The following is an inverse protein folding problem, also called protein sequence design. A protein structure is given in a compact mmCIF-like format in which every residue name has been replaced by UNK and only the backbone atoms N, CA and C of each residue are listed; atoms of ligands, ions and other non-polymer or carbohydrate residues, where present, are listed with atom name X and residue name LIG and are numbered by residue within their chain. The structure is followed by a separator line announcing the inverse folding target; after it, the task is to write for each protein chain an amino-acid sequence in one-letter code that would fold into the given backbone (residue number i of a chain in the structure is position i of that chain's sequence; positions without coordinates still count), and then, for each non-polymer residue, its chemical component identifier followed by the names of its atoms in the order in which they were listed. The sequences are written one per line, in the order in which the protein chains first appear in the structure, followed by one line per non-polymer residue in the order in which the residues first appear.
data_IF_973576593348
#
_entry.id   IF_973576593348
#
_cell.length_a   1.000
_cell.length_b   1.000
_cell.length_c   1.000
_cell.angle_alpha   90.00
_cell.angle_beta   90.00
_cell.angle_gamma   90.00
#
_symmetry.space_group_name_H-M   'P 1'
#
loop_
_entity.id
_entity.type
_entity.pdbx_description
1 polymer ?
#
# COMPACT_ATOMS: atom_id res chain seq x y z
N UNK A 1 -4.30 42.43 5.38
CA UNK A 1 -4.47 42.42 3.69
C UNK A 1 -2.90 43.80 4.26
N UNK A 2 -1.68 43.37 3.33
CA UNK A 2 -0.72 44.16 3.08
C UNK A 2 -0.78 45.76 3.22
N UNK A 3 0.43 46.15 4.17
CA UNK A 3 -0.05 47.85 4.21
C UNK A 3 -1.20 48.19 4.14
N UNK A 4 -1.90 48.13 5.12
CA UNK A 4 -2.83 48.61 5.22
C UNK A 4 -3.58 50.09 5.26
N UNK A 5 -2.06 51.08 5.34
CA UNK A 5 -1.99 52.25 5.28
C UNK A 5 -1.34 52.77 3.69
N UNK A 6 -1.18 51.74 2.89
CA UNK A 6 -1.26 52.34 2.15
C UNK A 6 -1.80 51.70 0.73
N UNK A 7 -3.27 51.66 0.45
CA UNK A 7 -3.82 51.40 -0.59
C UNK A 7 -2.56 50.82 -2.12
N UNK A 8 -2.27 51.55 -2.84
CA UNK A 8 -0.72 51.22 -3.73
C UNK A 8 -0.76 50.56 -3.83
N UNK A 9 0.24 50.42 -2.66
CA UNK A 9 1.68 49.54 -2.36
C UNK A 9 0.43 47.76 -1.86
N UNK A 10 -0.37 48.34 -1.26
CA UNK A 10 -0.76 46.54 -0.79
C UNK A 10 -2.01 45.98 -2.43
N UNK A 11 -2.11 47.04 -3.25
CA UNK A 11 -2.76 46.06 -4.14
C UNK A 11 -1.36 45.61 -4.98
N UNK A 12 -0.06 46.58 -4.89
CA UNK A 12 0.57 45.64 -5.95
C UNK A 12 1.50 44.51 -4.98
N UNK A 13 1.32 44.03 -4.01
CA UNK A 13 1.92 43.33 -3.14
C UNK A 13 0.94 42.37 -3.55
N UNK A 14 -0.50 42.36 -3.40
CA UNK A 14 -1.62 41.40 -3.59
C UNK A 14 -1.15 40.79 -5.61
N UNK A 15 -0.95 41.57 -6.18
CA UNK A 15 -1.47 41.44 -7.56
C UNK A 15 0.50 40.40 -7.73
N UNK A 16 1.34 40.90 -7.10
CA UNK A 16 2.71 39.53 -7.11
C UNK A 16 2.39 38.66 -6.20
N UNK A 17 1.68 38.72 -5.46
CA UNK A 17 1.79 37.38 -4.81
C UNK A 17 0.18 36.20 -5.69
N UNK A 18 -0.47 36.87 -5.93
CA UNK A 18 -1.40 36.24 -7.14
C UNK A 18 -0.51 35.78 -8.34
N UNK A 19 -0.20 36.43 -9.07
CA UNK A 19 0.89 36.16 -10.13
C UNK A 19 1.88 35.05 -9.77
N UNK A 20 2.88 34.91 -8.85
CA UNK A 20 3.50 34.17 -8.10
C UNK A 20 2.69 32.73 -7.95
N UNK A 21 0.99 32.61 -7.60
CA UNK A 21 0.85 31.38 -6.66
C UNK A 21 -0.05 30.90 -8.12
N UNK A 22 -0.38 31.98 -8.91
CA UNK A 22 -0.50 31.15 -10.47
C UNK A 22 0.42 30.48 -11.11
N UNK A 23 1.57 31.17 -11.30
CA UNK A 23 2.55 30.33 -12.20
C UNK A 23 2.68 28.53 -11.01
N UNK A 24 2.71 29.10 -9.33
CA UNK A 24 2.85 27.72 -8.53
C UNK A 24 1.79 26.88 -9.17
N UNK A 25 1.01 26.85 -8.60
CA UNK A 25 -0.67 26.17 -9.33
C UNK A 25 -0.12 25.30 -10.90
N UNK A 26 0.16 26.10 -11.77
CA UNK A 26 0.20 25.39 -13.19
C UNK A 26 1.72 24.65 -13.04
N UNK A 27 2.56 25.31 -12.53
CA UNK A 27 3.52 24.22 -12.98
C UNK A 27 3.60 22.79 -11.27
N UNK A 28 2.69 23.12 -10.46
CA UNK A 28 2.43 22.06 -9.67
C UNK A 28 1.34 21.06 -10.28
N UNK A 29 0.56 21.42 -10.85
CA UNK A 29 -0.64 20.81 -11.27
C UNK A 29 -0.16 20.18 -12.67
N UNK A 30 1.01 20.59 -13.71
CA UNK A 30 1.72 19.88 -14.76
C UNK A 30 2.61 18.80 -14.17
N UNK A 31 3.64 19.07 -12.99
CA UNK A 31 4.29 17.80 -12.46
C UNK A 31 3.53 16.98 -12.08
N UNK A 32 2.45 17.62 -11.20
CA UNK A 32 1.77 16.33 -10.65
C UNK A 32 1.14 15.31 -11.68
N UNK A 33 0.53 15.52 -12.96
CA UNK A 33 0.25 15.25 -14.09
C UNK A 33 1.29 13.97 -14.58
N UNK A 34 2.23 14.87 -14.85
CA UNK A 34 3.39 13.88 -15.62
C UNK A 34 3.73 12.92 -14.36
N UNK A 35 3.94 13.61 -13.27
CA UNK A 35 4.36 12.07 -12.05
C UNK A 35 3.28 10.38 -12.40
N UNK A 36 1.95 11.27 -12.30
CA UNK A 36 0.79 10.64 -12.12
C UNK A 36 0.99 9.68 -13.15
N UNK A 37 0.76 10.05 -14.56
CA UNK A 37 1.16 9.56 -15.91
C UNK A 37 1.71 8.49 -15.79
N UNK A 38 3.67 8.80 -15.32
CA UNK A 38 4.36 8.03 -15.15
C UNK A 38 4.02 6.82 -14.39
N UNK A 39 3.17 7.25 -13.13
CA UNK A 39 2.91 5.92 -12.43
C UNK A 39 2.22 5.35 -12.91
N UNK A 40 1.14 5.28 -13.73
CA UNK A 40 0.74 4.36 -14.30
C UNK A 40 1.06 3.84 -15.52
N UNK A 41 1.88 4.55 -15.95
CA UNK A 41 3.13 3.42 -16.75
C UNK A 41 3.17 2.57 -16.06
N UNK A 42 4.41 2.94 -15.07
CA UNK A 42 4.82 1.80 -13.92
C UNK A 42 4.29 0.61 -13.75
N UNK A 43 3.04 1.10 -13.38
CA UNK A 43 2.07 0.09 -12.25
C UNK A 43 1.53 -1.18 -14.02
N UNK A 44 1.37 -0.44 -15.51
CA UNK A 44 1.29 -1.14 -16.14
C UNK A 44 2.63 -2.09 -17.13
N UNK A 45 3.39 -1.74 -16.34
CA UNK A 45 4.95 -2.81 -16.54
C UNK A 45 5.04 -3.27 -15.67
N UNK A 46 4.94 -3.15 -14.27
CA UNK A 46 4.78 -3.67 -13.07
C UNK A 46 4.09 -5.11 -13.45
N UNK A 47 2.62 -4.91 -13.76
CA UNK A 47 1.84 -6.00 -13.94
C UNK A 47 2.41 -7.10 -15.05
N UNK A 48 2.62 -6.31 -16.46
CA UNK A 48 3.12 -7.18 -17.49
C UNK A 48 4.44 -7.97 -16.91
N UNK A 49 5.67 -7.66 -16.52
CA UNK A 49 6.34 -8.12 -16.11
C UNK A 49 6.12 -9.46 -14.59
N UNK A 50 5.60 -9.00 -14.24
CA UNK A 50 4.71 -10.11 -12.88
C UNK A 50 4.29 -11.11 -13.68
N UNK A 51 3.23 -10.80 -14.63
CA UNK A 51 2.81 -11.83 -15.61
C UNK A 51 3.62 -13.15 -16.32
N UNK A 52 4.45 -12.22 -16.85
CA UNK A 52 5.91 -13.07 -17.66
C UNK A 52 6.69 -13.67 -16.62
N UNK A 53 6.41 -13.09 -15.72
CA UNK A 53 7.79 -13.63 -14.55
C UNK A 53 7.39 -14.68 -14.27
N UNK A 54 5.73 -14.84 -13.67
CA UNK A 54 4.91 -15.88 -12.94
C UNK A 54 4.18 -16.34 -13.23
N UNK A 55 4.70 -16.72 -15.09
CA UNK A 55 4.09 -17.77 -15.45
C UNK A 55 4.66 -18.45 -16.57
N UNK A 56 5.17 -19.92 -16.48
CA UNK A 56 6.05 -21.19 -16.19
C UNK A 56 4.35 -22.16 -16.87
N UNK A 57 5.12 -22.72 -18.17
CA UNK A 57 4.89 -23.46 -18.92
C UNK A 57 4.88 -25.31 -18.13
N UNK A 58 3.85 -26.16 -18.85
CA UNK A 58 3.57 -27.38 -18.12
C UNK A 58 4.73 -27.94 -18.46
N UNK A 59 5.28 -28.60 -17.05
CA UNK A 59 6.74 -29.31 -17.16
C UNK A 59 7.52 -28.44 -17.00
N UNK A 60 7.70 -26.80 -17.19
CA UNK A 60 9.05 -26.78 -16.82
C UNK A 60 9.50 -26.31 -15.00
N UNK A 61 8.95 -26.38 -13.97
CA UNK A 61 8.66 -26.23 -12.61
C UNK A 61 7.88 -27.45 -12.11
N UNK A 62 8.09 -27.49 -10.59
CA UNK A 62 7.09 -28.44 -10.11
C UNK A 62 5.80 -27.46 -9.68
N UNK A 63 4.26 -27.67 -9.38
CA UNK A 63 3.78 -27.21 -8.91
C UNK A 63 3.31 -27.92 -7.42
N UNK A 64 2.69 -26.76 -6.93
CA UNK A 64 2.21 -27.36 -5.57
C UNK A 64 1.16 -26.07 -5.00
N UNK A 65 0.43 -27.06 -4.15
CA UNK A 65 -1.15 -26.06 -3.63
C UNK A 65 -0.51 -25.01 -2.75
N UNK A 66 -1.31 -24.13 -2.65
CA UNK A 66 -1.04 -23.00 -1.20
C UNK A 66 -0.62 -23.98 -0.21
N UNK A 67 -1.32 -24.70 0.24
CA UNK A 67 -1.81 -25.22 1.55
C UNK A 67 -0.70 -26.44 1.37
N UNK A 68 0.25 -27.06 0.35
CA UNK A 68 1.45 -27.74 0.99
C UNK A 68 2.88 -26.72 1.17
N UNK A 69 2.72 -25.46 1.00
CA UNK A 69 3.57 -24.77 1.18
C UNK A 69 3.44 -23.70 2.16
N UNK A 70 2.19 -23.09 2.53
CA UNK A 70 2.24 -22.60 3.61
C UNK A 70 0.52 -22.73 4.84
N UNK A 71 0.90 -22.08 5.67
CA UNK A 71 -0.59 -22.56 6.85
C UNK A 71 -1.54 -21.48 7.17
N UNK A 72 -2.37 -21.50 7.30
CA UNK A 72 -3.16 -20.20 8.46
C UNK A 72 -2.55 -20.11 9.37
N UNK A 73 -1.93 -18.93 10.21
CA UNK A 73 -1.20 -18.93 12.03
C UNK A 73 -2.29 -19.38 12.90
N UNK A 74 -1.99 -19.88 13.44
CA UNK A 74 -2.98 -20.41 14.65
C UNK A 74 -2.60 -20.18 16.39
N UNK A 75 -1.40 -19.27 16.00
CA UNK A 75 -0.84 -18.53 16.93
C UNK A 75 -1.52 -17.30 17.93
N UNK A 76 -1.58 -16.88 18.62
CA UNK A 76 -2.91 -15.87 19.06
C UNK A 76 -1.80 -15.11 20.01
N UNK A 77 -2.00 -13.51 20.10
CA UNK A 77 -1.27 -12.56 20.55
C UNK A 77 -2.75 -12.13 21.64
N UNK A 78 -1.99 -10.97 22.87
CA UNK A 78 -2.87 -11.14 23.44
C UNK A 78 -3.22 -9.15 23.20
N UNK A 79 -4.23 -9.09 23.33
CA UNK A 79 -4.42 -7.33 23.09
C UNK A 79 -3.71 -6.37 23.40
N UNK A 80 -2.88 -6.70 24.96
CA UNK A 80 -2.13 -6.04 25.54
C UNK A 80 -0.62 -5.58 25.20
N UNK A 81 -0.62 -6.61 23.74
CA UNK A 81 1.03 -6.46 22.59
C UNK A 81 0.72 -5.55 21.74
N UNK A 82 -0.59 -4.86 21.42
CA UNK A 82 -1.15 -4.40 19.88
C UNK A 82 -1.01 -2.91 20.50
N UNK A 83 -0.63 -2.40 19.55
CA UNK A 83 -0.68 -0.54 19.33
C UNK A 83 -1.65 -0.18 18.20
N UNK A 84 -1.51 1.05 17.04
CA UNK A 84 -1.38 1.58 16.22
C UNK A 84 -0.83 0.79 15.23
N UNK A 85 0.29 0.40 15.68
CA UNK A 85 1.41 -0.16 14.42
C UNK A 85 1.40 -1.22 14.06
N UNK A 86 1.03 -2.27 14.91
CA UNK A 86 1.05 -3.67 14.71
C UNK A 86 -0.15 -4.65 15.05
N UNK A 87 -1.55 -4.21 15.27
CA UNK A 87 -2.71 -3.96 15.00
C UNK A 87 -2.68 -4.24 13.16
N UNK A 88 -3.48 -5.39 12.55
CA UNK A 88 -3.98 -5.02 11.27
C UNK A 88 -5.46 -5.46 11.64
N UNK A 89 -6.36 -4.38 10.90
CA UNK A 89 -8.02 -5.00 10.63
C UNK A 89 -7.36 -4.76 8.54
N UNK A 90 -8.97 -4.85 8.31
CA UNK A 90 -9.41 -4.66 7.53
C UNK A 90 -9.39 -3.46 6.47
N UNK A 91 -9.64 -2.67 7.47
CA UNK A 91 -9.51 -1.20 7.26
C UNK A 91 -8.47 -0.30 7.47
N UNK A 92 -7.62 -0.88 8.41
CA UNK A 92 -6.30 -0.38 7.46
C UNK A 92 -4.97 -0.78 6.89
N UNK A 93 -5.61 -2.21 6.19
CA UNK A 93 -5.19 -2.78 4.97
C UNK A 93 -5.62 -1.70 3.63
N UNK A 94 -4.37 -1.54 2.97
CA UNK A 94 -4.58 -0.48 1.84
C UNK A 94 -5.00 -1.16 0.52
N UNK A 95 -5.81 -0.74 -0.07
CA UNK A 95 -6.49 -1.70 -1.43
C UNK A 95 -5.55 -1.39 -2.60
N UNK A 96 -5.50 -2.39 -3.69
CA UNK A 96 -4.61 -2.59 -5.01
C UNK A 96 -2.83 -2.47 -3.92
N UNK A 97 -3.23 -3.39 -3.26
CA UNK A 97 -1.38 -3.54 -2.73
C UNK A 97 -1.11 -2.47 -2.04
N UNK A 98 -1.45 -1.32 -1.65
CA UNK A 98 -0.61 -0.32 -0.95
C UNK A 98 -0.32 -0.75 0.25
N UNK A 99 -0.11 -1.63 0.81
CA UNK A 99 0.12 -2.12 2.34
C UNK A 99 -0.68 -1.82 3.30
N UNK A 100 0.19 -0.98 4.32
CA UNK A 100 -0.62 -0.97 5.31
C UNK A 100 -0.55 0.27 6.16
N UNK A 101 -1.96 1.32 6.98
CA UNK A 101 -1.45 2.45 7.41
C UNK A 101 -1.71 2.27 8.96
N UNK A 102 -1.26 3.12 9.88
CA UNK A 102 -1.97 2.75 11.19
C UNK A 102 -3.46 2.78 11.69
N UNK A 103 -3.77 1.42 12.65
CA UNK A 103 -4.74 1.23 12.80
C UNK A 103 -4.97 2.32 13.88
N UNK A 104 -6.59 3.24 13.49
CA UNK A 104 -7.71 4.02 14.44
C UNK A 104 -8.36 3.48 15.20
N UNK A 105 -8.25 1.68 15.03
CA UNK A 105 -9.30 0.88 16.10
C UNK A 105 -8.47 -0.44 16.55
N UNK A 106 -7.79 -0.21 17.82
CA UNK A 106 -6.89 -1.15 17.99
C UNK A 106 -8.00 -1.75 19.30
N UNK A 107 -8.22 -3.30 19.21
CA UNK A 107 -9.32 -3.79 19.89
C UNK A 107 -7.82 -3.40 21.52
N UNK A 108 -9.62 -3.55 22.57
CA UNK A 108 -9.07 -3.49 24.13
C UNK A 108 -8.83 -4.69 24.68
N UNK A 109 -9.58 -5.90 24.07
CA UNK A 109 -9.38 -6.72 24.91
C UNK A 109 -9.60 -8.28 23.74
N UNK A 110 -9.10 -9.64 24.41
CA UNK A 110 -9.29 -10.60 23.82
C UNK A 110 -7.88 -11.05 23.36
N UNK A 111 -8.09 -11.94 22.72
CA UNK A 111 -6.99 -12.63 22.12
C UNK A 111 -7.00 -12.86 20.45
N UNK A 112 -6.01 -12.51 19.24
CA UNK A 112 -6.41 -12.01 18.53
C UNK A 112 -5.15 -12.93 16.81
N UNK A 113 -5.55 -13.35 16.03
CA UNK A 113 -4.66 -14.24 15.85
C UNK A 113 -3.16 -13.48 15.23
N UNK A 114 -1.92 -14.02 15.79
CA UNK A 114 -0.90 -13.31 15.37
C UNK A 114 -0.31 -13.78 14.36
N UNK A 115 1.04 -12.65 14.09
CA UNK A 115 1.49 -12.51 12.99
C UNK A 115 2.86 -12.32 13.34
N UNK A 116 3.84 -12.77 12.42
CA UNK A 116 5.44 -12.72 12.54
C UNK A 116 5.91 -11.77 11.56
N UNK A 117 7.31 -11.81 11.33
CA UNK A 117 8.05 -10.78 10.02
C UNK A 117 7.52 -12.00 9.18
N UNK A 118 7.71 -11.65 7.84
CA UNK A 118 7.50 -12.54 6.49
C UNK A 118 5.92 -13.27 6.62
N UNK A 119 5.28 -12.87 7.15
CA UNK A 119 3.76 -13.86 7.37
C UNK A 119 3.18 -12.69 6.17
N UNK A 120 2.44 -13.06 5.63
CA UNK A 120 1.89 -12.76 4.35
C UNK A 120 0.07 -12.05 5.26
N UNK A 121 -0.51 -11.19 4.76
CA UNK A 121 -1.67 -10.78 5.61
C UNK A 121 -2.79 -10.39 4.29
N UNK A 122 -3.43 -11.07 4.13
CA UNK A 122 -5.06 -10.82 3.33
C UNK A 122 -6.19 -10.59 3.96
N UNK A 123 -6.76 -9.87 3.28
CA UNK A 123 -8.09 -8.89 3.67
C UNK A 123 -9.09 -10.02 2.75
N UNK A 124 -9.77 -10.43 3.62
CA UNK A 124 -10.38 -11.77 3.44
C UNK A 124 -11.83 -11.19 2.85
N UNK A 125 -12.06 -10.15 3.14
CA UNK A 125 -13.51 -8.89 2.64
C UNK A 125 -13.43 -8.46 1.33
N UNK A 126 -14.14 -8.20 0.87
CA UNK A 126 -14.31 -7.69 -0.41
C UNK A 126 -13.02 -8.37 -1.02
N UNK A 127 -12.64 -9.40 -1.50
CA UNK A 127 -11.08 -9.82 -2.72
C UNK A 127 -10.76 -8.88 -3.58
N UNK A 128 -11.27 -8.44 -4.24
CA UNK A 128 -11.90 -7.16 -5.65
C UNK A 128 -10.71 -5.92 -5.05
N UNK A 129 -10.91 -5.91 -3.73
CA UNK A 129 -9.73 -4.47 -3.23
C UNK A 129 -8.48 -4.81 -3.45
N UNK A 130 -7.99 -6.22 -2.93
CA UNK A 130 -6.84 -6.68 -3.49
C UNK A 130 -5.64 -5.94 -2.28
N UNK A 131 -6.02 -6.26 -0.95
CA UNK A 131 -5.49 -6.01 0.32
C UNK A 131 -4.54 -7.02 0.67
N UNK A 132 -3.33 -6.98 0.31
CA UNK A 132 -2.74 -7.74 0.76
C UNK A 132 -1.20 -6.82 1.58
N UNK A 133 -0.50 -7.25 2.59
CA UNK A 133 0.65 -7.14 3.07
C UNK A 133 1.64 -7.95 3.45
N UNK A 134 2.94 -7.80 3.64
CA UNK A 134 3.87 -8.68 3.92
C UNK A 134 4.33 -8.41 5.00
N UNK A 135 4.31 -8.84 6.14
CA UNK A 135 4.52 -8.79 7.94
C UNK A 135 6.18 -8.04 7.91
N UNK A 136 6.58 -7.09 8.30
CA UNK A 136 7.54 -6.58 9.01
C UNK A 136 7.76 -6.73 10.10
N UNK A 137 7.02 -6.87 10.92
CA UNK A 137 6.90 -6.99 12.32
C UNK A 137 5.99 -7.97 13.08
N UNK A 138 6.12 -8.23 14.86
CA UNK A 138 5.27 -8.58 14.94
C UNK A 138 3.85 -8.32 15.37
N UNK A 139 2.83 -8.39 15.42
CA UNK A 139 1.54 -8.15 15.87
C UNK A 139 0.48 -9.18 15.17
N UNK A 140 -0.78 -8.48 15.43
CA UNK A 140 -2.00 -9.18 15.60
C UNK A 140 -2.98 -8.58 14.68
N UNK A 141 -4.17 -9.61 14.26
CA UNK A 141 -5.11 -9.02 13.11
C UNK A 141 -6.70 -9.91 13.79
N UNK A 142 -7.53 -9.75 13.35
CA UNK A 142 -9.14 -9.93 13.90
C UNK A 142 -9.27 -11.52 12.43
N UNK A 143 -10.39 -11.73 12.36
CA UNK A 143 -10.64 -13.27 12.12
C UNK A 143 -10.59 -12.90 10.07
N UNK A 144 -11.04 -11.26 10.32
CA UNK A 144 -11.46 -10.82 8.31
C UNK A 144 -10.26 -10.56 7.62
N UNK A 145 -8.87 -10.79 8.57
CA UNK A 145 -7.53 -11.15 7.68
C UNK A 145 -7.13 -11.95 7.82
N UNK A 146 -6.63 -13.07 6.81
CA UNK A 146 -5.68 -14.03 6.66
C UNK A 146 -4.42 -14.09 6.66
N UNK A 147 -4.14 -14.96 7.53
CA UNK A 147 -2.32 -14.72 7.92
C UNK A 147 -1.96 -16.02 7.06
N UNK A 148 -1.15 -16.22 6.59
CA UNK A 148 -0.75 -16.98 5.79
C UNK A 148 1.01 -16.81 5.60
N UNK A 149 1.39 -18.29 6.96
CA UNK A 149 2.91 -18.68 7.18
C UNK A 149 3.15 -19.36 5.90
N UNK A 150 4.74 -19.09 5.55
CA UNK A 150 5.20 -20.19 4.49
C UNK A 150 5.71 -21.21 5.70
N UNK A 151 5.59 -22.72 5.39
CA UNK A 151 6.37 -23.44 5.76
C UNK A 151 7.43 -24.35 5.21
N UNK A 152 7.19 -24.42 3.90
CA UNK A 152 7.90 -25.48 3.09
C UNK A 152 9.22 -24.13 2.48
N UNK A 153 10.94 -24.58 2.78
CA UNK A 153 11.75 -24.09 2.79
C UNK A 153 12.62 -24.22 1.23
N UNK A 154 11.78 -24.80 0.39
CA UNK A 154 11.20 -24.31 -1.24
C UNK A 154 11.30 -22.70 -1.41
N UNK A 155 10.57 -22.44 -1.11
CA UNK A 155 9.56 -21.47 -1.29
C UNK A 155 10.33 -20.13 -0.43
N UNK A 156 11.06 -18.99 -1.07
CA UNK A 156 11.06 -17.93 -0.64
C UNK A 156 9.65 -16.67 -0.65
N UNK A 157 9.57 -16.33 0.97
CA UNK A 157 8.40 -16.32 1.44
C UNK A 157 7.99 -14.72 0.33
N UNK A 158 9.01 -13.88 0.06
CA UNK A 158 8.78 -12.48 -0.61
C UNK A 158 8.39 -13.13 -2.17
N UNK A 159 8.59 -14.32 -2.28
CA UNK A 159 8.21 -15.02 -4.31
C UNK A 159 7.19 -15.41 -3.68
N UNK A 160 6.62 -15.95 -2.77
CA UNK A 160 4.98 -16.33 -2.39
C UNK A 160 4.33 -14.92 -2.32
N UNK A 161 4.85 -13.97 -1.82
CA UNK A 161 3.82 -12.77 -1.83
C UNK A 161 3.76 -12.13 -3.18
N UNK A 162 4.39 -12.16 -4.01
CA UNK A 162 4.55 -11.91 -5.06
C UNK A 162 3.48 -12.46 -6.42
N UNK A 163 3.72 -14.10 -6.03
CA UNK A 163 2.37 -14.83 -6.56
C UNK A 163 0.99 -14.44 -5.89
N UNK A 164 0.85 -14.28 -4.19
CA UNK A 164 -0.64 -14.28 -3.84
C UNK A 164 -0.81 -12.45 -4.15
N UNK A 165 0.05 -11.44 -4.45
CA UNK A 165 -0.23 -10.53 -4.68
C UNK A 165 -0.77 -9.97 -6.53
N UNK A 166 -0.38 -11.03 -7.30
CA UNK A 166 -1.22 -11.10 -8.43
C UNK A 166 -2.50 -10.86 -8.62
N UNK A 167 -3.12 -10.47 -9.56
CA UNK A 167 -3.83 -10.52 -10.18
C UNK A 167 -5.06 -11.87 -10.15
N UNK A 168 -4.20 -12.96 -10.69
CA UNK A 168 -5.00 -14.51 -10.98
C UNK A 168 -5.52 -14.96 -9.67
N UNK A 169 -4.65 -14.32 -8.48
CA UNK A 169 -4.96 -14.78 -7.48
C UNK A 169 -6.22 -14.62 -6.98
N UNK A 170 -6.48 -13.18 -7.32
CA UNK A 170 -7.04 -12.25 -6.60
C UNK A 170 -8.77 -12.84 -7.65
N UNK A 171 -8.82 -12.81 -8.52
CA UNK A 171 -9.58 -13.55 -9.66
C UNK A 171 -10.03 -14.58 -9.02
N UNK A 172 -9.19 -16.01 -9.12
CA UNK A 172 -9.82 -17.06 -8.08
C UNK A 172 -10.05 -16.99 -7.21
N UNK A 173 -10.03 -15.94 -6.29
CA UNK A 173 -10.28 -16.32 -5.07
C UNK A 173 -11.73 -15.42 -4.91
N UNK A 174 -11.96 -14.47 -5.87
CA UNK A 174 -13.35 -14.06 -6.22
C UNK A 174 -13.99 -15.01 -7.06
N UNK A 175 -13.78 -16.23 -7.43
CA UNK A 175 -14.32 -17.06 -8.29
C UNK A 175 -15.42 -18.08 -7.02
N UNK A 176 -13.86 -18.52 -5.87
CA UNK A 176 -14.76 -18.83 -5.03
C UNK A 176 -15.63 -18.22 -3.75
N UNK A 177 -15.45 -16.83 -3.62
CA UNK A 177 -16.38 -15.92 -2.55
C UNK A 177 -17.24 -16.09 -1.93
N UNK A 178 -17.83 -16.08 -0.76
CA UNK A 178 -19.29 -16.56 -0.61
C UNK A 178 -19.98 -14.66 -0.05
N UNK A 179 -21.11 -14.82 -0.72
CA UNK A 179 -22.10 -13.60 -0.10
C UNK A 179 -21.90 -12.67 -1.17
N UNK A 180 -22.95 -12.09 -1.84
CA UNK A 180 -23.36 -11.03 -2.65
C UNK A 180 -22.83 -9.37 -2.36
N UNK A 181 -23.38 -9.60 -1.13
CA UNK A 181 -23.29 -8.06 -0.87
C UNK A 181 -21.61 -7.56 -0.06
N UNK A 182 -21.08 -8.41 0.25
CA UNK A 182 -19.55 -8.48 1.31
C UNK A 182 -19.06 -10.10 1.05
N UNK A 183 -18.36 -10.17 -0.23
CA UNK A 183 -18.49 -11.55 -0.70
C UNK A 183 -17.00 -11.48 0.27
N UNK A 184 -16.80 -12.95 1.07
CA UNK A 184 -15.74 -13.38 1.78
C UNK A 184 -14.94 -14.76 0.64
N UNK A 185 -13.86 -14.68 0.65
CA UNK A 185 -12.77 -15.70 0.14
C UNK A 185 -12.87 -16.92 1.00
N UNK A 186 -13.19 -18.27 0.37
CA UNK A 186 -13.10 -19.64 1.42
C UNK A 186 -11.85 -19.58 1.38
N UNK A 187 -11.72 -19.90 2.74
CA UNK A 187 -10.49 -20.08 3.40
C UNK A 187 -10.02 -21.85 2.72
N UNK A 188 -10.72 -22.58 2.36
CA UNK A 188 -10.32 -23.92 1.99
C UNK A 188 -10.20 -24.17 0.63
N UNK A 189 -10.50 -22.99 -0.49
CA UNK A 189 -10.43 -23.21 -1.85
C UNK A 189 -9.06 -22.35 -1.61
N UNK A 190 -8.29 -20.83 -1.17
CA UNK A 190 -7.55 -20.32 -1.43
C UNK A 190 -6.50 -21.50 -0.90
N UNK A 191 -6.63 -22.22 -0.07
CA UNK A 191 -5.24 -22.83 0.47
C UNK A 191 -4.82 -24.16 -1.25
N UNK A 192 -6.16 -24.72 -1.84
CA UNK A 192 -5.73 -24.88 -3.22
C UNK A 192 -5.32 -24.13 -4.39
N UNK A 193 -5.37 -22.98 -4.09
CA UNK A 193 -4.57 -22.21 -5.30
C UNK A 193 -3.10 -22.74 -5.73
N UNK A 194 -3.14 -23.03 -7.16
CA UNK A 194 -1.57 -23.53 -7.72
C UNK A 194 -0.50 -22.12 -7.03
N UNK A 195 0.78 -23.12 -6.99
CA UNK A 195 2.01 -22.33 -6.59
C UNK A 195 3.11 -23.25 -7.25
N UNK A 196 3.56 -22.40 -8.80
CA UNK A 196 4.91 -22.82 -9.14
C UNK A 196 6.30 -22.81 -8.34
N UNK A 197 6.71 -23.68 -7.92
CA UNK A 197 7.68 -23.87 -7.54
C UNK A 197 9.70 -23.66 -8.79
N UNK A 198 9.89 -23.07 -9.09
CA UNK A 198 10.72 -22.70 -9.25
C UNK A 198 12.37 -22.80 -8.59
N UNK A 199 13.52 -23.34 -8.99
CA UNK A 199 14.79 -22.91 -8.09
C UNK A 199 14.72 -21.65 -7.22
N UNK A 200 15.47 -21.55 -6.10
CA UNK A 200 15.50 -20.41 -5.05
C UNK A 200 16.21 -19.87 -5.63
N UNK A 201 16.90 -19.88 -6.62
CA UNK A 201 17.81 -18.82 -7.13
C UNK A 201 16.96 -18.14 -8.11
N UNK A 202 16.43 -18.53 -8.73
CA UNK A 202 15.42 -18.01 -9.76
C UNK A 202 14.34 -17.73 -9.32
N UNK A 203 13.56 -17.97 -8.01
CA UNK A 203 12.60 -16.97 -6.89
C UNK A 203 13.35 -16.25 -6.85
N UNK A 204 14.59 -15.81 -6.28
CA UNK A 204 15.22 -14.67 -5.86
C UNK A 204 15.37 -13.64 -7.12
N UNK A 205 15.51 -13.88 -8.12
CA UNK A 205 15.89 -13.08 -9.18
C UNK A 205 14.36 -12.55 -9.66
N UNK A 206 13.63 -13.24 -9.31
CA UNK A 206 11.98 -12.70 -9.82
C UNK A 206 12.22 -11.86 -8.85
N UNK A 207 11.87 -12.01 -6.95
CA UNK A 207 11.77 -11.17 -6.44
C UNK A 207 12.95 -9.83 -6.20
N UNK A 208 14.10 -9.71 -6.66
CA UNK A 208 14.50 -8.63 -6.72
C UNK A 208 14.09 -7.75 -8.14
N UNK A 209 13.90 -8.23 -8.95
CA UNK A 209 12.95 -8.01 -10.19
C UNK A 209 11.63 -7.03 -9.69
N UNK A 210 10.67 -8.12 -8.93
CA UNK A 210 9.24 -7.09 -9.16
C UNK A 210 9.57 -6.41 -7.45
N UNK A 211 10.41 -6.47 -7.12
CA UNK A 211 10.69 -5.44 -5.77
C UNK A 211 10.79 -4.00 -6.22
N UNK A 212 11.75 -3.75 -6.85
CA UNK A 212 11.88 -2.20 -7.63
C UNK A 212 10.53 -1.95 -8.55
N UNK A 213 9.83 -2.86 -9.07
CA UNK A 213 8.40 -1.96 -9.08
C UNK A 213 7.71 -1.93 -7.94
N UNK A 214 7.63 -2.69 -7.11
CA UNK A 214 6.43 -2.44 -6.53
C UNK A 214 7.18 -1.29 -5.17
N UNK A 215 8.66 -1.14 -4.80
CA UNK A 215 9.25 0.30 -4.27
C UNK A 215 8.14 1.45 -5.00
N UNK A 216 8.85 1.37 -6.43
CA UNK A 216 8.25 2.78 -7.32
C UNK A 216 6.82 3.27 -7.16
N UNK A 217 6.06 2.13 -7.44
CA UNK A 217 4.73 2.19 -7.41
C UNK A 217 3.88 2.37 -6.64
N UNK A 218 4.12 1.23 -5.42
CA UNK A 218 3.20 1.31 -4.30
C UNK A 218 3.83 1.44 -2.71
N UNK A 219 5.20 1.66 -2.77
CA UNK A 219 5.35 2.01 -1.54
C UNK A 219 5.12 4.12 -1.23
N UNK A 220 4.62 3.90 0.03
CA UNK A 220 4.48 5.15 0.43
C UNK A 220 5.14 6.38 1.02
N UNK A 221 6.15 5.45 1.65
CA UNK A 221 7.21 6.14 1.96
C UNK A 221 8.49 6.88 0.41
N UNK A 222 9.04 6.20 -0.32
CA UNK A 222 9.46 5.82 -1.39
C UNK A 222 8.50 6.26 -3.02
N UNK A 223 9.09 6.53 -3.77
CA UNK A 223 8.98 6.45 -5.24
C UNK A 223 8.19 6.80 -5.62
N UNK A 224 7.19 6.64 -6.52
CA UNK A 224 6.68 7.89 -7.61
C UNK A 224 5.21 8.58 -6.52
N UNK A 225 4.70 7.89 -5.75
CA UNK A 225 3.22 7.99 -4.83
C UNK A 225 3.80 9.07 -3.42
N UNK A 226 5.08 9.12 -3.38
CA UNK A 226 5.53 10.25 -2.27
C UNK A 226 6.06 10.61 -2.93
N UNK A 227 6.70 11.42 -4.28
CA UNK A 227 7.13 12.09 -5.09
C UNK A 227 5.82 13.20 -5.38
N UNK A 228 5.06 12.42 -5.62
CA UNK A 228 3.18 13.16 -6.12
C UNK A 228 2.96 14.34 -4.34
N UNK A 229 2.73 13.36 -3.57
CA UNK A 229 2.44 14.09 -2.11
C UNK A 229 3.58 15.09 -1.85
N UNK A 230 5.14 14.80 -1.80
CA UNK A 230 5.41 15.96 -1.37
C UNK A 230 5.68 17.34 -2.35
N UNK A 231 5.29 17.33 -3.64
CA UNK A 231 4.67 18.27 -4.51
C UNK A 231 3.98 18.90 -3.85
N UNK A 232 2.59 18.38 -3.86
CA UNK A 232 1.51 19.18 -3.39
C UNK A 232 1.87 19.53 -1.83
N UNK A 233 2.78 19.08 -0.96
CA UNK A 233 2.99 19.45 0.17
C UNK A 233 4.27 20.45 -0.10
N UNK A 234 4.75 20.76 -0.64
CA UNK A 234 5.46 21.71 -1.11
C UNK A 234 4.78 23.00 -1.48
N UNK A 235 3.85 22.72 -2.38
CA UNK A 235 2.33 24.03 -3.09
C UNK A 235 2.59 24.53 -1.73
N UNK A 236 1.51 23.53 -0.86
CA UNK A 236 0.61 24.18 0.29
C UNK A 236 1.63 24.86 1.10
N UNK A 237 2.98 24.86 1.26
CA UNK A 237 3.61 25.53 2.21
C UNK A 237 4.04 26.82 1.53
N UNK A 238 4.43 26.98 0.30
CA UNK A 238 4.32 28.25 -0.13
C UNK A 238 3.61 28.97 -0.51
N UNK A 239 2.24 28.35 -0.59
CA UNK A 239 1.32 29.20 -0.44
C UNK A 239 0.95 30.07 0.98
N UNK A 240 1.17 29.02 2.13
CA UNK A 240 0.88 29.70 3.32
C UNK A 240 1.76 30.44 3.57
N UNK A 241 3.29 30.11 3.48
CA UNK A 241 4.39 31.25 3.58
C UNK A 241 3.85 33.02 3.36
N UNK A 242 3.14 32.62 1.63
CA UNK A 242 2.91 34.06 0.70
C UNK A 242 2.21 34.49 1.18
N UNK A 243 1.13 34.08 2.02
CA UNK A 243 0.22 34.56 2.86
C UNK A 243 -0.03 35.00 4.63
N UNK A 244 1.27 34.46 5.05
CA UNK A 244 1.32 34.88 6.66
C UNK A 244 2.13 36.16 6.70
N UNK A 245 1.36 37.70 7.14
CA UNK A 245 1.44 38.55 7.19
C UNK A 245 1.69 38.89 8.80
N UNK A 246 2.53 39.59 9.27
CA UNK A 246 2.38 39.95 9.93
C UNK A 246 1.32 40.89 10.92
N UNK A 247 0.74 40.00 11.98
CA UNK A 247 -0.21 41.00 12.82
C UNK A 247 -0.22 42.15 12.99
N UNK A 248 -1.11 43.63 12.85
CA UNK A 248 -1.09 44.62 13.45
C UNK A 248 -0.54 44.12 15.17
N UNK A 249 0.65 44.85 15.16
CA UNK A 249 -0.05 45.36 16.99
C UNK A 249 -0.71 45.46 17.77
N UNK A 250 -1.90 45.00 18.24
CA UNK A 250 -2.78 45.55 18.82
C UNK A 250 -2.36 46.56 20.54
N UNK A 251 -2.31 47.93 19.75
CA UNK A 251 -1.80 48.85 21.10
C UNK A 251 -3.03 48.28 22.14
N UNK A 252 -2.98 48.28 22.95
CA UNK A 252 -3.67 48.23 24.54
C UNK A 252 -3.89 49.76 24.98
N UNK A 253 -4.60 50.21 24.65
CA UNK A 253 -5.20 51.23 25.75
C UNK A 253 -5.22 51.05 26.55
#
# INVERSE_FOLDING_TARGET
IPCSNNPEKSLAIQSEIVRILDKFTALTAELTAELTAELNMRKKQYNYYRDQLLSFKEGEVEWKTLGEVAQYSKTRISFELLDERNYVGVDNLLQNRAGKSLSNHVPTSGKLTEFIPNDILIGNIRPYLKKIWQADCIGGTNGDVLVIRCIDSSINTRYLYQILADDKFFEYNMQHAKGAKMPRGSKEDIMKYPIPVPPLTLQARIVEILNKFDTLTNSITEGLPREIELRQKQYEYYRDLLFSFPKPETVSN
#
